data_IF_280874434596
#
_entry.id   IF_280874434596
#
_cell.length_a   1.000
_cell.length_b   1.000
_cell.length_c   1.000
_cell.angle_alpha   90.00
_cell.angle_beta   90.00
_cell.angle_gamma   90.00
#
_symmetry.space_group_name_H-M   'P 1'
#
loop_
_entity.id
_entity.type
_entity.pdbx_description
1 polymer ?
#
# COMPACT_ATOMS: atom_id res chain seq x y z
N UNK A 1 18.50 11.42 4.06
CA UNK A 1 17.77 9.79 4.13
C UNK A 1 17.10 9.12 3.09
N UNK A 2 17.06 7.70 3.28
CA UNK A 2 16.46 7.31 1.86
C UNK A 2 15.84 5.92 2.59
N UNK A 3 15.15 5.40 1.85
CA UNK A 3 14.60 3.90 1.98
C UNK A 3 14.28 3.55 0.79
N UNK A 4 14.58 2.12 1.29
CA UNK A 4 14.65 0.81 0.05
C UNK A 4 13.97 -0.10 0.35
N UNK A 5 13.73 -1.22 -0.45
CA UNK A 5 13.07 -2.44 -0.15
C UNK A 5 14.07 -3.69 -0.82
N UNK A 6 14.02 -4.55 -0.67
CA UNK A 6 14.21 -6.48 -1.11
C UNK A 6 13.16 -6.23 -1.72
N UNK A 7 12.02 -6.11 -1.73
CA UNK A 7 10.50 -6.60 -2.25
C UNK A 7 10.21 -6.03 -3.62
N UNK A 8 10.66 -4.60 -3.85
CA UNK A 8 10.06 -3.88 -5.24
C UNK A 8 11.28 -2.92 -4.90
N UNK A 9 11.40 -2.20 -6.14
CA UNK A 9 12.23 -1.21 -6.69
C UNK A 9 11.64 0.02 -6.87
N UNK A 10 11.85 1.49 -6.68
CA UNK A 10 10.82 2.32 -6.30
C UNK A 10 10.18 2.92 -8.08
N UNK A 11 8.83 3.50 -7.89
CA UNK A 11 8.16 3.69 -9.11
C UNK A 11 7.89 2.12 -9.69
N UNK A 12 8.33 0.94 -9.20
CA UNK A 12 7.84 -0.67 -9.92
C UNK A 12 6.62 -1.16 -8.82
N UNK A 13 5.78 -1.83 -9.67
CA UNK A 13 4.92 -3.08 -9.28
C UNK A 13 5.45 -3.96 -8.11
N UNK A 14 4.75 -3.65 -6.92
CA UNK A 14 4.75 -4.33 -5.76
C UNK A 14 4.69 -5.99 -5.98
N UNK A 15 4.90 -6.64 -5.14
CA UNK A 15 4.63 -8.21 -5.36
C UNK A 15 3.05 -8.30 -5.23
N UNK A 16 2.17 -9.33 -5.28
CA UNK A 16 0.85 -9.19 -4.93
C UNK A 16 0.55 -9.87 -3.70
N UNK A 17 1.45 -10.63 -3.02
CA UNK A 17 1.23 -10.60 -1.72
C UNK A 17 1.35 -9.58 -0.67
N UNK A 18 2.31 -8.43 -0.92
CA UNK A 18 2.01 -7.37 -0.21
C UNK A 18 0.82 -6.37 -0.08
N UNK A 19 -0.02 -6.92 -1.53
CA UNK A 19 -1.61 -6.06 -1.64
C UNK A 19 -2.30 -6.52 -0.37
N UNK A 20 -3.38 -5.76 -0.32
CA UNK A 20 -5.01 -6.23 0.36
C UNK A 20 -5.84 -6.91 -0.43
N UNK A 21 -5.47 -6.27 -2.03
CA UNK A 21 -6.76 -6.97 -2.83
C UNK A 21 -5.75 -7.84 -4.08
N UNK A 22 -6.59 -8.30 -5.04
CA UNK A 22 -5.53 -8.96 -6.19
C UNK A 22 -7.00 -9.86 -7.01
N UNK A 23 -6.43 -9.47 -8.20
CA UNK A 23 -7.12 -9.98 -9.04
C UNK A 23 -7.37 -11.48 -9.02
N UNK A 24 -8.53 -12.09 -9.04
CA UNK A 24 -8.45 -13.95 -9.15
C UNK A 24 -9.29 -14.34 -10.01
N UNK A 25 -9.12 -15.18 -11.08
CA UNK A 25 -10.20 -15.35 -12.34
C UNK A 25 -11.10 -13.86 -12.40
N UNK A 26 -10.29 -13.10 -12.52
CA UNK A 26 -11.43 -11.60 -13.34
C UNK A 26 -12.05 -10.97 -12.17
N UNK A 27 -11.97 -11.60 -10.98
CA UNK A 27 -13.12 -10.82 -9.50
C UNK A 27 -11.57 -10.42 -8.88
N UNK A 28 -12.28 -9.25 -7.68
CA UNK A 28 -11.53 -9.12 -6.71
C UNK A 28 -11.45 -10.45 -5.60
N UNK A 29 -10.58 -10.54 -5.41
CA UNK A 29 -10.28 -11.59 -4.01
C UNK A 29 -9.58 -10.56 -2.84
N UNK A 30 -8.89 -11.00 -1.81
CA UNK A 30 -7.99 -11.23 -1.07
C UNK A 30 -7.20 -11.32 -1.41
N UNK A 31 -5.82 -10.95 -0.95
CA UNK A 31 -4.36 -11.12 -1.31
C UNK A 31 -3.93 -11.34 0.12
N UNK A 32 -2.54 -11.55 0.07
CA UNK A 32 -1.81 -12.29 2.06
C UNK A 32 -1.44 -10.71 2.59
N UNK A 33 -1.41 -9.72 2.00
CA UNK A 33 -1.22 -8.40 2.77
C UNK A 33 -0.06 -8.69 3.70
N UNK A 34 0.59 -9.13 3.24
CA UNK A 34 2.06 -8.88 3.94
C UNK A 34 2.62 -7.43 3.66
N UNK A 35 3.60 -7.80 5.18
CA UNK A 35 3.94 -6.00 5.51
C UNK A 35 5.39 -6.42 3.98
N UNK A 36 6.00 -4.80 3.32
CA UNK A 36 7.19 -5.73 2.62
C UNK A 36 8.14 -5.09 3.60
N UNK A 37 9.40 -5.66 2.75
CA UNK A 37 11.11 -5.69 3.73
C UNK A 37 11.21 -4.46 2.99
N UNK A 38 11.58 -3.21 4.07
CA UNK A 38 12.03 -2.00 4.26
C UNK A 38 13.44 -1.74 4.90
N UNK A 39 14.07 -1.38 4.60
CA UNK A 39 15.27 -0.64 4.89
C UNK A 39 15.08 1.29 5.07
N UNK A 40 16.29 1.41 5.51
CA UNK A 40 16.89 2.88 5.25
C UNK A 40 18.53 3.02 5.72
N UNK A 41 18.61 4.55 4.92
CA UNK A 41 20.20 4.84 5.58
C UNK A 41 20.17 6.41 5.75
N UNK A 42 21.07 6.70 6.01
CA UNK A 42 21.47 8.38 6.20
C UNK A 42 20.57 8.74 7.01
N UNK A 43 20.50 8.38 8.26
CA UNK A 43 19.67 8.84 8.93
C UNK A 43 20.72 10.13 10.00
N UNK A 44 19.64 11.04 9.74
CA UNK A 44 20.73 12.53 10.66
C UNK A 44 21.04 12.47 11.98
N UNK A 45 22.04 12.41 12.74
CA UNK A 45 22.57 12.22 13.51
C UNK A 45 21.92 12.89 15.15
N UNK A 46 21.20 13.85 14.43
CA UNK A 46 20.32 14.20 15.24
C UNK A 46 18.86 14.01 15.70
N UNK A 47 18.71 13.10 14.58
CA UNK A 47 17.68 12.17 14.91
C UNK A 47 17.27 11.16 15.84
N UNK A 48 16.55 11.48 17.15
CA UNK A 48 15.95 10.86 18.39
C UNK A 48 15.09 9.65 18.00
N UNK A 49 14.49 9.52 16.79
CA UNK A 49 13.34 8.51 16.30
C UNK A 49 12.81 8.73 15.35
N UNK A 50 12.35 7.71 14.44
CA UNK A 50 11.89 7.70 13.50
C UNK A 50 10.58 7.04 13.34
N UNK A 51 9.38 7.42 12.32
CA UNK A 51 8.50 7.54 11.81
C UNK A 51 8.16 6.97 10.33
N UNK A 52 7.53 5.56 10.37
CA UNK A 52 7.97 4.74 9.18
C UNK A 52 5.99 5.01 9.29
N UNK A 53 5.60 5.33 7.93
CA UNK A 53 4.35 5.20 7.25
C UNK A 53 3.69 4.84 5.68
N UNK A 54 2.81 4.12 5.79
CA UNK A 54 2.63 3.76 4.26
C UNK A 54 1.26 4.18 4.49
N UNK A 55 0.96 5.10 3.13
CA UNK A 55 0.11 5.73 2.91
C UNK A 55 -0.47 4.93 1.30
N UNK A 56 -1.84 5.03 1.52
CA UNK A 56 -2.15 5.31 -0.41
C UNK A 56 -3.00 5.69 -0.34
N UNK A 57 -2.63 7.04 -1.33
CA UNK A 57 -3.61 7.83 -1.48
C UNK A 57 -4.64 8.17 -2.07
N UNK A 58 -4.95 6.61 -3.03
CA UNK A 58 -5.86 6.56 -3.88
C UNK A 58 -7.27 5.36 -4.01
N UNK A 59 -7.48 5.24 -2.19
CA UNK A 59 -8.31 4.36 -1.52
C UNK A 59 -9.38 4.93 -2.18
N UNK A 60 -10.82 3.77 -2.42
CA UNK A 60 -12.04 4.47 -2.85
C UNK A 60 -12.52 4.47 -1.49
N UNK A 61 -13.84 6.11 -1.79
CA UNK A 61 -14.72 6.12 -0.70
C UNK A 61 -15.50 5.84 -0.62
N UNK A 62 -16.49 4.74 -1.62
CA UNK A 62 -17.01 3.88 -1.64
C UNK A 62 -16.73 2.84 -1.61
N UNK A 63 -16.08 1.87 -0.59
CA UNK A 63 -15.95 0.52 -0.15
C UNK A 63 -17.02 -0.69 0.03
N UNK A 64 -18.05 -0.27 -0.08
CA UNK A 64 -19.39 -1.30 -0.47
C UNK A 64 -19.61 -1.70 -1.75
N UNK A 65 -18.75 -0.86 -2.78
CA UNK A 65 -19.22 -1.20 -3.93
C UNK A 65 -17.91 -2.51 -4.03
N UNK A 66 -16.68 -2.40 -3.32
CA UNK A 66 -15.94 -3.61 -4.37
C UNK A 66 -16.26 -4.61 -3.53
N UNK A 67 -16.91 -4.53 -2.33
CA UNK A 67 -17.36 -5.87 -1.60
C UNK A 67 -18.35 -6.65 -2.34
N UNK A 68 -19.19 -5.75 -2.57
CA UNK A 68 -20.84 -6.38 -3.17
C UNK A 68 -20.90 -6.86 -4.49
N UNK A 69 -20.14 -5.79 -5.40
CA UNK A 69 -19.50 -5.89 -6.77
C UNK A 69 -18.51 -6.14 -7.46
N UNK A 70 -17.63 -5.99 -6.39
CA UNK A 70 -16.45 -6.24 -6.79
C UNK A 70 -15.76 -5.19 -7.78
N UNK A 71 -16.23 -4.43 -8.14
CA UNK A 71 -15.83 -3.25 -9.13
C UNK A 71 -16.00 -2.12 -8.37
N UNK A 72 -15.02 -1.16 -8.72
CA UNK A 72 -15.19 0.43 -8.51
C UNK A 72 -15.02 1.40 -9.77
N UNK A 73 -16.02 2.43 -9.81
CA UNK A 73 -15.90 3.66 -10.90
C UNK A 73 -14.70 4.28 -10.88
N UNK A 74 -14.20 4.37 -11.59
CA UNK A 74 -12.62 4.90 -11.85
C UNK A 74 -12.86 6.43 -12.06
N UNK A 75 -13.88 7.01 -11.76
CA UNK A 75 -13.94 8.43 -11.49
C UNK A 75 -14.77 8.98 -9.96
N UNK A 76 -14.96 8.01 -8.52
CA UNK A 76 -15.16 7.53 -7.73
C UNK A 76 -14.20 8.67 -7.02
N UNK A 77 -14.21 9.44 -6.05
CA UNK A 77 -13.27 9.86 -5.41
C UNK A 77 -12.95 9.10 -4.54
N UNK A 78 -11.35 9.86 -4.58
CA UNK A 78 -9.99 9.01 -3.44
C UNK A 78 -10.09 9.62 -2.66
N UNK A 79 -9.35 8.78 -1.30
CA UNK A 79 -8.68 9.51 -0.19
C UNK A 79 -7.74 8.93 -0.17
N UNK A 80 -6.87 9.31 0.92
CA UNK A 80 -5.22 8.80 1.55
C UNK A 80 -6.32 7.50 2.84
N UNK A 81 -5.71 7.07 2.78
CA UNK A 81 -5.74 5.80 3.49
C UNK A 81 -3.96 5.21 4.09
N UNK A 82 -4.04 5.42 5.68
CA UNK A 82 -2.59 4.97 6.07
C UNK A 82 -3.24 3.78 6.50
N UNK A 83 -2.20 2.54 5.67
CA UNK A 83 -2.13 1.22 6.05
C UNK A 83 -1.78 0.67 7.06
N UNK A 84 -0.37 1.53 7.96
CA UNK A 84 0.30 1.17 8.87
C UNK A 84 0.73 2.33 9.20
N UNK A 85 1.30 2.54 10.32
CA UNK A 85 2.20 3.60 10.80
C UNK A 85 3.24 3.14 12.46
N UNK A 86 4.90 2.92 12.15
CA UNK A 86 5.37 2.61 13.07
C UNK A 86 5.98 3.88 13.68
#
# INVERSE_FOLDING_TARGET
MRVFSNDFEHGEWMPCELAYGRLKEGRFALSDNLNPHLRFSGVPEEAKSLVLACIDPDVPTDREALNNIGEIDADQPRRDFVHWLF
#
